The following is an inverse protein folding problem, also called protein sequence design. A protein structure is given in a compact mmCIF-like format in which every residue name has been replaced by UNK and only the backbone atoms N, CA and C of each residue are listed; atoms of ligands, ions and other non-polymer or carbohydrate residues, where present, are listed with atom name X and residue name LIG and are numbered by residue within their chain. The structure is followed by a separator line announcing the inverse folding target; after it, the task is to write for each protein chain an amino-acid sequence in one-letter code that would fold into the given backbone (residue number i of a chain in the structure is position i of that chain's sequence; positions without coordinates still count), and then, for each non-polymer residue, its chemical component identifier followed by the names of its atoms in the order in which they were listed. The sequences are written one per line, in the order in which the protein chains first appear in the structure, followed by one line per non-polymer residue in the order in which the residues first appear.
data_IF_137779070965
#
_entry.id   IF_137779070965
#
_cell.length_a   1.000
_cell.length_b   1.000
_cell.length_c   1.000
_cell.angle_alpha   90.00
_cell.angle_beta   90.00
_cell.angle_gamma   90.00
#
_symmetry.space_group_name_H-M   'P 1'
#
loop_
_entity.id
_entity.type
_entity.pdbx_description
1 polymer ?
#
# COMPACT_ATOMS: atom_id res chain seq x y z
N UNK A 1 25.91 -8.92 3.86
CA UNK A 1 27.47 -9.65 3.34
C UNK A 1 27.27 -11.04 3.01
N UNK A 2 27.12 -11.62 1.31
CA UNK A 2 27.42 -13.07 1.52
C UNK A 2 29.07 -13.22 0.80
N UNK A 3 29.99 -13.88 1.42
CA UNK A 3 31.08 -14.30 0.69
C UNK A 3 31.26 -15.85 0.56
N UNK A 4 31.54 -16.37 -0.84
CA UNK A 4 31.46 -17.27 -1.62
C UNK A 4 33.11 -16.94 -1.77
N UNK A 5 33.95 -18.48 -0.85
CA UNK A 5 35.16 -18.29 -1.03
C UNK A 5 35.63 -19.70 -2.15
N UNK A 6 36.09 -19.54 -3.40
CA UNK A 6 36.91 -20.64 -3.75
C UNK A 6 38.24 -21.00 -3.51
N UNK A 7 38.69 -21.65 -3.23
CA UNK A 7 40.26 -22.34 -2.86
C UNK A 7 40.54 -23.40 -4.17
N UNK A 8 42.34 -23.45 -3.89
CA UNK A 8 42.86 -24.52 -5.08
C UNK A 8 42.82 -24.20 -6.71
N UNK A 9 42.18 -23.04 -6.65
CA UNK A 9 42.26 -22.09 -8.21
C UNK A 9 43.77 -22.53 -8.59
N UNK A 10 44.15 -23.09 -9.95
CA UNK A 10 44.95 -23.01 -10.83
C UNK A 10 45.60 -21.50 -10.87
N UNK A 11 46.89 -20.88 -10.70
CA UNK A 11 47.40 -19.75 -11.66
C UNK A 11 47.47 -19.61 -12.82
N UNK A 12 47.78 -17.74 -12.88
CA UNK A 12 48.03 -17.68 -14.42
C UNK A 12 46.63 -18.33 -15.48
N UNK A 13 45.74 -19.10 -14.72
CA UNK A 13 44.53 -18.96 -15.59
C UNK A 13 43.35 -17.95 -15.62
N UNK A 14 42.62 -17.61 -16.87
CA UNK A 14 42.00 -16.77 -17.14
C UNK A 14 40.32 -17.75 -16.74
N UNK A 15 39.38 -16.88 -15.44
CA UNK A 15 38.56 -17.18 -14.70
C UNK A 15 37.45 -16.59 -15.12
N UNK A 16 35.90 -16.67 -15.57
CA UNK A 16 34.76 -16.40 -15.66
C UNK A 16 34.24 -16.27 -14.62
N UNK A 17 33.36 -15.52 -13.94
CA UNK A 17 32.32 -15.96 -12.52
C UNK A 17 31.45 -14.98 -13.04
N UNK A 18 29.68 -15.15 -13.01
CA UNK A 18 28.80 -14.62 -13.14
C UNK A 18 27.63 -15.02 -12.25
N UNK A 19 26.19 -14.41 -11.40
CA UNK A 19 25.44 -14.99 -10.78
C UNK A 19 24.37 -15.69 -11.71
N UNK A 20 24.56 -16.90 -11.21
CA UNK A 20 23.64 -17.99 -12.07
C UNK A 20 21.99 -18.02 -11.45
N UNK A 21 21.88 -17.50 -10.45
CA UNK A 21 20.34 -17.31 -9.70
C UNK A 21 20.52 -15.80 -8.72
N UNK A 22 19.10 -14.93 -8.93
CA UNK A 22 19.29 -13.73 -8.18
C UNK A 22 18.47 -14.56 -6.92
N UNK A 23 18.37 -13.12 -5.85
CA UNK A 23 17.99 -13.74 -4.42
C UNK A 23 16.50 -12.98 -4.69
N UNK A 24 15.56 -13.19 -4.25
CA UNK A 24 13.85 -12.91 -4.13
C UNK A 24 13.70 -11.47 -3.97
N UNK A 25 13.20 -10.29 -4.55
CA UNK A 25 13.45 -9.14 -4.53
C UNK A 25 14.24 -8.56 -4.71
N UNK A 26 15.21 -8.82 -5.59
CA UNK A 26 16.36 -8.32 -5.82
C UNK A 26 16.64 -7.84 -7.35
N UNK A 27 16.84 -7.56 -8.28
CA UNK A 27 17.41 -7.65 -9.36
C UNK A 27 18.67 -8.40 -9.21
N UNK A 28 19.44 -9.22 -10.35
CA UNK A 28 20.88 -8.97 -10.55
C UNK A 28 20.57 -9.65 -11.99
N UNK A 29 22.68 -9.47 -12.25
CA UNK A 29 23.23 -9.13 -13.99
C UNK A 29 23.45 -10.44 -13.96
N UNK A 30 23.33 -11.10 -15.05
CA UNK A 30 24.10 -11.90 -15.29
C UNK A 30 25.57 -11.62 -16.13
N UNK A 31 25.76 -10.54 -16.13
CA UNK A 31 27.41 -9.96 -17.06
C UNK A 31 28.12 -10.66 -16.25
N UNK A 32 29.08 -11.62 -17.03
CA UNK A 32 30.17 -12.30 -16.87
C UNK A 32 31.18 -11.44 -16.20
N UNK A 33 32.03 -11.63 -15.11
CA UNK A 33 33.15 -10.58 -15.01
C UNK A 33 34.48 -11.99 -14.89
N UNK A 34 35.39 -11.12 -16.07
CA UNK A 34 36.68 -12.15 -16.21
C UNK A 34 37.83 -11.25 -15.21
N UNK A 35 38.58 -12.28 -15.48
CA UNK A 35 39.72 -12.27 -14.17
C UNK A 35 41.11 -13.45 -13.92
N UNK A 36 42.29 -13.06 -13.81
CA UNK A 36 43.39 -13.80 -13.88
C UNK A 36 43.67 -13.81 -12.42
N UNK A 37 44.27 -14.68 -12.01
CA UNK A 37 44.73 -14.90 -10.40
C UNK A 37 46.16 -15.24 -10.63
N UNK A 38 47.19 -14.37 -10.04
CA UNK A 38 48.30 -15.01 -9.91
C UNK A 38 48.87 -15.67 -8.89
N UNK A 39 50.25 -16.33 -8.85
CA UNK A 39 50.77 -17.14 -8.19
C UNK A 39 50.66 -16.76 -6.68
N UNK A 40 50.07 -17.05 -5.62
CA UNK A 40 49.89 -16.56 -4.12
C UNK A 40 48.83 -15.63 -3.87
N UNK A 41 48.37 -15.15 -5.25
CA UNK A 41 47.25 -14.10 -5.02
C UNK A 41 45.80 -14.75 -4.86
N UNK A 42 45.53 -13.55 -4.48
CA UNK A 42 43.80 -13.34 -4.37
C UNK A 42 42.82 -12.14 -5.12
N UNK A 43 41.81 -12.41 -5.63
CA UNK A 43 41.13 -11.73 -6.01
C UNK A 43 39.40 -11.88 -5.64
N UNK A 44 39.54 -10.43 -5.29
CA UNK A 44 38.13 -10.24 -4.95
C UNK A 44 37.22 -8.95 -5.72
N UNK A 45 36.01 -10.01 -6.08
CA UNK A 45 34.54 -9.67 -6.99
C UNK A 45 33.92 -9.59 -6.14
N UNK A 46 33.04 -7.83 -6.19
CA UNK A 46 31.82 -7.80 -6.14
C UNK A 46 30.61 -7.72 -6.73
N UNK A 47 29.55 -8.49 -6.72
CA UNK A 47 28.24 -8.37 -7.38
C UNK A 47 27.54 -7.44 -6.82
N UNK A 48 26.69 -6.35 -7.33
CA UNK A 48 25.69 -5.60 -6.47
C UNK A 48 23.86 -5.77 -7.18
N UNK A 49 23.26 -6.57 -6.45
CA UNK A 49 22.04 -6.42 -7.10
C UNK A 49 21.05 -4.89 -6.13
N UNK A 50 20.29 -4.47 -7.19
CA UNK A 50 19.16 -4.09 -6.84
C UNK A 50 18.03 -4.43 -6.00
N UNK A 51 17.58 -3.60 -5.07
CA UNK A 51 16.29 -4.15 -4.24
C UNK A 51 15.10 -3.64 -5.60
N UNK A 52 14.36 -4.76 -5.99
CA UNK A 52 12.97 -4.33 -6.29
C UNK A 52 11.71 -3.68 -6.17
N UNK A 53 11.56 -2.53 -6.82
CA UNK A 53 10.77 -1.42 -5.98
C UNK A 53 9.20 -1.37 -7.38
N UNK A 54 8.11 -0.74 -6.46
CA UNK A 54 7.57 -0.52 -7.10
C UNK A 54 6.54 1.19 -5.84
N UNK A 55 5.94 1.36 -6.73
CA UNK A 55 4.82 2.65 -6.09
C UNK A 55 3.68 2.12 -5.62
N UNK A 56 3.33 2.57 -4.11
CA UNK A 56 1.63 2.57 -3.79
C UNK A 56 1.07 4.35 -4.24
N UNK A 57 0.10 4.03 -4.96
CA UNK A 57 -0.81 5.37 -4.86
C UNK A 57 -2.22 5.12 -4.17
N UNK A 58 -2.35 6.04 -2.96
CA UNK A 58 -3.54 6.20 -2.11
C UNK A 58 -4.39 6.77 -2.97
N UNK A 59 -5.75 6.47 -3.16
CA UNK A 59 -6.67 8.29 -3.34
C UNK A 59 -7.74 8.00 -2.94
N UNK A 60 -7.88 9.24 -2.26
CA UNK A 60 -9.45 8.91 -0.88
C UNK A 60 -10.30 9.73 -2.24
N UNK A 61 -11.35 9.55 -1.77
CA UNK A 61 -12.75 9.82 -2.06
C UNK A 61 -13.89 9.83 -1.16
N UNK A 62 -14.36 11.11 -1.13
CA UNK A 62 -15.80 11.56 -0.51
C UNK A 62 -16.71 12.61 -1.43
N UNK A 63 -18.10 12.20 -0.83
CA UNK A 63 -19.23 12.90 -1.39
C UNK A 63 -19.15 14.24 -1.29
N UNK A 64 -18.76 14.71 -0.09
CA UNK A 64 -18.71 15.44 0.47
C UNK A 64 -17.32 16.82 -0.30
N UNK A 65 -16.70 16.22 -0.86
CA UNK A 65 -15.54 16.87 -1.24
C UNK A 65 -14.37 16.77 -0.20
N UNK A 66 -14.53 16.46 1.25
CA UNK A 66 -13.56 16.39 2.07
C UNK A 66 -12.64 15.37 1.66
N UNK A 67 -11.51 15.97 1.20
CA UNK A 67 -10.29 14.60 0.74
C UNK A 67 -8.50 14.65 1.28
N UNK A 68 -8.28 15.93 1.57
CA UNK A 68 -7.47 16.38 2.65
C UNK A 68 -7.37 15.78 4.11
N UNK A 69 -5.95 15.37 4.96
CA UNK A 69 -5.91 15.59 6.10
C UNK A 69 -6.33 13.96 6.73
N UNK A 70 -6.94 12.86 5.95
CA UNK A 70 -7.15 11.55 6.15
C UNK A 70 -5.38 10.84 6.39
N UNK A 71 -5.82 10.45 7.35
CA UNK A 71 -4.63 9.45 7.73
C UNK A 71 -4.87 7.75 7.42
N UNK A 72 -3.64 7.16 6.89
CA UNK A 72 -3.77 5.98 6.06
C UNK A 72 -2.54 4.99 6.63
N UNK A 73 -2.41 3.80 7.45
CA UNK A 73 -1.55 2.93 7.33
C UNK A 73 -1.52 2.05 7.33
N UNK A 74 0.25 2.13 6.43
CA UNK A 74 0.30 0.57 5.39
C UNK A 74 1.10 -0.08 5.77
N UNK A 75 0.86 -1.24 6.25
CA UNK A 75 2.08 -2.76 7.16
C UNK A 75 2.08 -3.57 5.75
N UNK A 76 2.61 -3.77 6.03
CA UNK A 76 3.30 -5.69 5.28
C UNK A 76 4.86 -6.16 5.21
N UNK A 77 5.04 -6.78 4.43
CA UNK A 77 6.21 -7.88 4.39
C UNK A 77 6.53 -7.96 3.00
N UNK A 78 8.07 -6.93 2.59
CA UNK A 78 8.54 -7.38 1.35
C UNK A 78 9.00 -8.65 1.23
N UNK A 79 9.43 -9.18 -0.43
CA UNK A 79 9.48 -10.39 -0.47
C UNK A 79 10.89 -10.49 -0.24
N UNK A 80 12.06 -9.72 0.19
CA UNK A 80 13.28 -9.71 1.07
C UNK A 80 12.92 -9.63 2.54
N UNK A 81 11.96 -9.84 3.04
CA UNK A 81 11.45 -10.64 4.53
C UNK A 81 11.46 -9.01 5.36
N UNK A 82 11.64 -8.02 4.38
CA UNK A 82 11.81 -6.40 5.68
C UNK A 82 9.93 -6.46 6.04
N UNK A 83 9.85 -6.18 7.23
CA UNK A 83 8.80 -5.78 7.85
C UNK A 83 8.37 -4.04 6.88
N UNK A 84 7.58 -3.41 6.89
CA UNK A 84 6.88 -2.02 6.83
C UNK A 84 5.98 -1.33 7.46
N UNK A 85 5.91 -0.80 8.08
CA UNK A 85 4.63 -0.19 9.36
C UNK A 85 5.03 1.49 8.86
N UNK A 86 3.97 2.07 8.36
CA UNK A 86 4.24 3.88 8.53
C UNK A 86 3.08 4.13 8.02
N UNK A 87 1.96 5.24 8.84
CA UNK A 87 1.33 6.44 8.23
C UNK A 87 1.47 7.44 8.02
N UNK A 88 0.90 7.64 6.98
CA UNK A 88 0.63 8.98 5.90
C UNK A 88 -0.80 9.73 6.13
N UNK A 89 -0.65 10.63 5.50
CA UNK A 89 -1.76 11.99 5.63
C UNK A 89 -1.86 12.60 4.10
N UNK A 90 -3.17 12.48 3.84
CA UNK A 90 -3.72 12.68 2.24
C UNK A 90 -3.50 14.15 2.05
N UNK A 91 -2.88 14.44 0.65
CA UNK A 91 -2.89 15.82 0.58
C UNK A 91 -4.60 16.73 -0.14
N UNK A 92 -3.97 17.73 -0.30
CA UNK A 92 -5.02 18.51 -0.65
C UNK A 92 -5.77 18.16 -2.27
N UNK A 93 -5.53 17.01 -2.77
CA UNK A 93 -5.94 16.62 -3.77
C UNK A 93 -6.69 15.23 -3.05
N UNK A 94 -6.60 14.57 -2.23
CA UNK A 94 -6.65 13.25 -1.13
C UNK A 94 -6.01 12.23 -1.61
N UNK A 95 -4.76 12.30 -2.16
CA UNK A 95 -3.59 11.72 -2.69
C UNK A 95 -2.71 11.11 -1.62
N UNK A 96 -2.55 10.21 -1.57
CA UNK A 96 -0.94 9.57 -0.90
C UNK A 96 0.48 8.86 -2.09
N UNK A 97 1.50 9.43 -2.17
CA UNK A 97 2.12 8.65 -2.90
C UNK A 97 3.23 8.15 -2.15
N UNK A 98 3.33 6.71 -2.37
CA UNK A 98 4.83 5.87 -1.78
C UNK A 98 5.42 5.62 -2.81
N UNK A 99 6.62 6.06 -2.82
CA UNK A 99 7.47 5.58 -3.88
C UNK A 99 8.76 4.61 -3.48
N UNK A 100 9.51 3.94 -4.70
CA UNK A 100 10.28 2.99 -4.18
C UNK A 100 10.59 1.77 -2.55
N UNK A 101 8.92 1.52 -2.93
CA UNK A 101 8.75 1.03 -2.00
C UNK A 101 8.89 -0.82 -2.66
N UNK A 102 9.15 -1.45 -1.60
CA UNK A 102 10.20 -2.81 -1.69
C UNK A 102 9.11 -3.79 -2.64
N UNK A 103 9.35 -4.32 -3.78
CA UNK A 103 8.07 -5.56 -4.12
C UNK A 103 7.84 -6.24 -2.86
N UNK A 104 6.52 -6.46 -2.25
CA UNK A 104 5.50 -8.08 -1.81
C UNK A 104 4.19 -7.72 -1.40
N UNK A 105 3.85 -7.72 -0.73
CA UNK A 105 2.35 -7.61 0.12
C UNK A 105 2.03 -6.69 1.74
N UNK A 106 1.49 -5.82 0.90
CA UNK A 106 1.01 -4.86 2.06
C UNK A 106 -0.99 -4.96 2.21
N UNK A 107 -1.06 -4.01 3.71
CA UNK A 107 -2.32 -3.63 3.82
C UNK A 107 -2.22 -2.14 3.96
N UNK A 108 -3.16 -1.73 3.46
CA UNK A 108 -3.78 0.08 3.45
C UNK A 108 -5.21 0.49 4.36
N UNK A 109 -5.08 0.84 5.52
CA UNK A 109 -6.12 0.63 6.83
C UNK A 109 -6.30 2.21 6.43
N UNK A 110 -7.61 2.67 6.83
CA UNK A 110 -7.72 3.82 7.40
C UNK A 110 -7.62 3.83 9.04
N UNK A 111 -6.78 5.04 9.30
CA UNK A 111 -7.28 5.76 10.86
C UNK A 111 -8.02 6.00 11.10
N UNK A 112 -8.64 5.55 12.14
CA UNK A 112 -9.58 5.68 12.71
C UNK A 112 -8.89 7.32 14.15
N UNK A 113 -9.62 8.41 13.40
CA UNK A 113 -9.36 10.31 13.81
C UNK A 113 -10.45 10.88 14.50
N UNK A 114 -10.60 11.66 15.10
CA UNK A 114 -11.27 12.40 14.72
C UNK A 114 -12.27 13.41 13.37
N UNK A 115 -11.39 13.18 12.14
CA UNK A 115 -11.86 13.44 10.98
C UNK A 115 -13.12 12.48 10.57
N UNK A 116 -12.31 10.74 10.75
CA UNK A 116 -13.64 9.94 10.65
C UNK A 116 -15.19 9.94 11.15
N UNK A 117 -15.25 10.45 12.12
CA UNK A 117 -16.57 11.20 13.22
C UNK A 117 -17.25 10.98 11.89
N UNK A 118 -18.82 10.99 11.55
CA UNK A 118 -19.56 11.40 10.47
C UNK A 118 -19.36 10.45 9.40
N UNK A 119 -18.60 9.69 9.38
CA UNK A 119 -18.52 8.73 7.92
C UNK A 119 -18.79 8.07 8.28
N UNK A 120 -19.34 6.87 7.21
CA UNK A 120 -19.07 5.24 6.64
C UNK A 120 -17.38 5.20 6.24
N UNK A 121 -16.51 4.40 7.00
CA UNK A 121 -15.53 4.42 6.05
C UNK A 121 -15.19 3.18 5.60
N UNK A 122 -14.31 2.39 4.50
CA UNK A 122 -14.26 1.66 4.30
C UNK A 122 -13.17 0.34 5.45
N UNK A 123 -13.16 -0.44 4.51
CA UNK A 123 -12.19 -1.33 5.48
C UNK A 123 -10.70 -1.61 5.03
N UNK A 124 -9.96 -2.56 5.59
CA UNK A 124 -8.49 -2.01 5.15
C UNK A 124 -8.67 -3.15 3.71
N UNK A 125 -7.59 -2.23 2.54
CA UNK A 125 -7.49 -2.88 1.83
C UNK A 125 -5.67 -4.03 1.63
N UNK A 126 -5.89 -5.10 0.72
CA UNK A 126 -4.79 -5.70 0.89
C UNK A 126 -4.51 -5.68 -0.65
N UNK A 127 -2.97 -5.37 -1.06
CA UNK A 127 -2.43 -5.37 -1.94
C UNK A 127 -1.11 -5.46 -2.42
N UNK A 128 -0.69 -6.22 -3.39
CA UNK A 128 0.69 -6.51 -3.96
C UNK A 128 1.21 -5.37 -4.42
N UNK A 129 2.74 -5.12 -4.05
CA UNK A 129 3.46 -3.94 -4.61
C UNK A 129 4.37 -4.80 -5.54
N UNK A 130 4.65 -4.83 -6.97
CA UNK A 130 5.59 -5.08 -8.51
C UNK A 130 6.51 -3.99 -8.84
N UNK A 131 7.48 -4.89 -9.43
CA UNK A 131 7.97 -4.03 -9.93
C UNK A 131 8.30 -2.91 -10.53
N UNK A 132 8.64 -1.95 -10.73
CA UNK A 132 8.29 -0.77 -11.43
C UNK A 132 7.05 -0.18 -11.73
N UNK A 133 6.31 -0.40 -11.33
CA UNK A 133 4.73 -0.51 -11.07
C UNK A 133 3.82 0.55 -10.60
N UNK A 134 2.86 1.23 -10.64
CA UNK A 134 2.23 2.10 -9.76
C UNK A 134 0.78 1.14 -9.30
N UNK A 135 0.98 0.93 -7.88
CA UNK A 135 -0.28 -0.20 -7.22
C UNK A 135 -1.42 1.29 -6.88
N UNK A 136 -2.73 1.85 -7.45
CA UNK A 136 -3.58 2.48 -7.18
C UNK A 136 -4.42 1.95 -6.19
N UNK A 137 -4.64 2.46 -4.55
CA UNK A 137 -5.74 1.98 -4.18
C UNK A 137 -6.74 2.99 -3.85
N UNK A 138 -8.01 3.13 -4.27
CA UNK A 138 -9.52 3.54 -4.41
C UNK A 138 -10.08 3.95 -2.66
N UNK A 139 -10.38 4.41 -1.79
CA UNK A 139 -10.70 4.32 -0.75
C UNK A 139 -11.95 5.63 -0.64
N UNK A 140 -12.91 5.35 -0.36
CA UNK A 140 -14.71 5.97 0.00
C UNK A 140 -14.69 6.25 0.98
N UNK A 141 -15.00 7.19 1.32
CA UNK A 141 -16.02 7.42 2.63
C UNK A 141 -17.38 8.08 2.13
N UNK A 142 -18.38 8.14 2.88
CA UNK A 142 -19.52 8.06 2.79
C UNK A 142 -20.22 9.21 3.86
N UNK A 143 -20.06 10.21 4.01
CA UNK A 143 -21.20 11.44 4.90
C UNK A 143 -22.09 10.56 5.77
N UNK A 144 -22.64 10.39 7.02
CA UNK A 144 -23.80 10.16 7.34
C UNK A 144 -24.65 11.66 6.69
N UNK A 145 -25.72 11.66 6.43
CA UNK A 145 -26.80 12.00 6.50
C UNK A 145 -27.97 12.11 7.77
N UNK A 146 -28.70 12.81 8.09
CA UNK A 146 -29.86 12.88 8.51
C UNK A 146 -31.13 13.50 8.02
N UNK A 147 -32.12 12.82 9.12
CA UNK A 147 -33.67 13.06 8.29
C UNK A 147 -34.09 13.65 9.50
N UNK A 148 -34.60 14.90 9.56
CA UNK A 148 -36.01 15.10 10.61
C UNK A 148 -37.24 15.24 9.69
N UNK A 149 -38.02 14.38 10.51
CA UNK A 149 -39.25 14.73 10.79
C UNK A 149 -40.72 15.41 11.22
N UNK A 150 -40.85 15.71 10.64
CA UNK A 150 -42.12 16.72 11.59
C UNK A 150 -43.22 16.14 11.13
N UNK A 151 -43.91 16.23 12.17
CA UNK A 151 -45.84 15.47 11.80
C UNK A 151 -46.62 16.53 12.60
N UNK A 152 -47.32 17.40 11.76
CA UNK A 152 -47.98 18.49 12.37
C UNK A 152 -49.68 18.17 11.90
N UNK A 153 -50.27 18.80 12.58
CA UNK A 153 -52.02 18.55 12.41
C UNK A 153 -52.32 19.34 10.91
N UNK A 154 -53.26 19.47 10.07
CA UNK A 154 -53.13 19.91 8.74
C UNK A 154 -54.12 20.73 8.89
N UNK A 155 -54.97 21.57 9.72
CA UNK A 155 -55.41 22.48 9.92
C UNK A 155 -54.69 23.76 11.13
N UNK A 156 -54.58 22.85 12.05
CA UNK A 156 -53.81 24.08 13.11
C UNK A 156 -51.95 24.27 12.80
N UNK A 157 -51.34 23.72 12.17
CA UNK A 157 -50.30 23.28 12.07
C UNK A 157 -48.91 22.87 13.23
N UNK A 158 -50.22 22.54 14.24
CA UNK A 158 -49.57 22.04 15.70
C UNK A 158 -48.65 20.68 15.34
N UNK A 159 -47.37 20.90 16.34
CA UNK A 159 -47.11 19.45 16.44
C UNK A 159 -47.86 18.11 17.01
N UNK A 160 -48.19 17.17 16.35
CA UNK A 160 -48.78 16.09 16.96
C UNK A 160 -47.53 14.77 17.15
N UNK A 161 -47.61 14.43 18.43
CA UNK A 161 -46.94 13.73 19.08
C UNK A 161 -47.70 12.24 18.97
N UNK A 162 -46.86 10.84 19.52
CA UNK A 162 -47.40 9.84 19.72
C UNK A 162 -47.43 8.91 17.89
N UNK A 163 -47.05 9.26 16.66
CA UNK A 163 -46.74 8.81 15.44
C UNK A 163 -45.35 7.95 15.75
N UNK A 164 -45.28 7.13 15.20
CA UNK A 164 -44.24 5.93 14.68
C UNK A 164 -44.00 6.17 13.37
N UNK A 165 -42.51 6.38 12.38
CA UNK A 165 -42.03 5.92 11.56
C UNK A 165 -41.27 5.14 10.63
N UNK A 166 -41.23 4.02 10.24
CA UNK A 166 -40.55 3.50 10.02
C UNK A 166 -39.74 4.07 8.60
N UNK A 167 -37.84 3.98 8.67
CA UNK A 167 -37.17 4.54 7.58
C UNK A 167 -36.36 3.52 6.27
N UNK A 168 -36.75 2.76 5.32
CA UNK A 168 -36.19 2.00 4.58
C UNK A 168 -35.63 2.33 3.53
N UNK A 169 -35.00 1.35 2.63
CA UNK A 169 -33.90 1.46 1.77
C UNK A 169 -34.40 1.28 0.71
N UNK A 170 -36.26 0.70 0.54
CA UNK A 170 -36.72 0.63 -1.03
C UNK A 170 -38.31 0.98 -0.57
N UNK A 171 -38.34 0.90 -1.72
CA UNK A 171 -39.79 1.59 -1.83
C UNK A 171 -40.62 1.04 -1.36
N UNK A 172 -40.82 -1.02 -1.11
CA UNK A 172 -41.78 -1.30 -0.70
C UNK A 172 -41.69 -1.79 1.09
N UNK A 173 -40.55 -0.90 1.77
CA UNK A 173 -40.31 -0.99 2.95
C UNK A 173 -39.99 -1.96 3.48
N UNK A 174 -39.52 -2.94 2.74
CA UNK A 174 -39.53 -4.75 3.63
C UNK A 174 -37.76 -4.32 4.14
N UNK A 175 -36.83 -3.62 3.93
CA UNK A 175 -35.45 -3.47 4.53
C UNK A 175 -35.53 -2.60 5.23
N UNK A 176 -35.74 -2.68 6.29
CA UNK A 176 -35.51 -1.33 7.45
C UNK A 176 -33.64 -0.79 7.16
#
# INVERSE_FOLDING_TARGET
TYNFIANELPAREEYTVYEVSGTTGYSFSIDPVTFTITPAGSVKKVFTNKAMTGTISIVKHSADGVLSGWQFRVTGTAKTGQSYDKTFTTDAKGTITISNLRIGDYKVTEVKTGKTVGYITEESKDIEVKTDTVTTVNIENKPYANIVINKVDAKTGEKVTGATFGIYTDAECEIP
#
